data_IF_010258351684
#
_entry.id   IF_010258351684
#
_cell.length_a   1.000
_cell.length_b   1.000
_cell.length_c   1.000
_cell.angle_alpha   90.00
_cell.angle_beta   90.00
_cell.angle_gamma   90.00
#
_symmetry.space_group_name_H-M   'P 1'
#
loop_
_entity.id
_entity.type
_entity.pdbx_description
1 polymer ?
#
# COMPACT_ATOMS: atom_id res chain seq x y z
N UNK A 1 -22.48 13.81 9.09
CA UNK A 1 -22.39 11.94 9.08
C UNK A 1 -20.92 11.57 10.38
N UNK A 2 -21.93 10.91 11.32
CA UNK A 2 -21.09 11.06 12.46
C UNK A 2 -20.17 10.13 12.40
N UNK A 3 -18.84 10.50 13.51
CA UNK A 3 -17.42 9.81 13.22
C UNK A 3 -17.84 8.41 13.93
N UNK A 4 -17.53 7.23 13.35
CA UNK A 4 -17.57 6.01 13.96
C UNK A 4 -16.66 5.92 15.40
N UNK A 5 -17.07 5.36 15.99
CA UNK A 5 -16.22 5.13 17.73
C UNK A 5 -14.84 4.47 17.17
N UNK A 6 -13.68 4.55 17.90
CA UNK A 6 -12.78 4.16 18.19
C UNK A 6 -12.35 2.76 17.77
N UNK A 7 -12.29 1.82 17.25
CA UNK A 7 -11.98 0.49 17.58
C UNK A 7 -10.69 -0.14 18.33
N UNK A 8 -10.69 -0.69 19.04
CA UNK A 8 -9.39 -1.19 19.51
C UNK A 8 -8.91 -2.88 18.95
N UNK A 9 -7.84 -2.90 18.56
CA UNK A 9 -7.50 -4.42 18.50
C UNK A 9 -6.53 -4.64 19.01
N UNK A 10 -6.64 -5.94 19.51
CA UNK A 10 -5.14 -6.73 20.10
C UNK A 10 -4.26 -7.38 19.36
N UNK A 11 -2.90 -7.16 20.31
CA UNK A 11 -1.52 -7.19 19.50
C UNK A 11 -1.51 -8.47 19.87
N UNK A 12 -1.64 -9.94 18.98
CA UNK A 12 -0.73 -11.37 19.74
C UNK A 12 0.75 -11.08 20.08
N UNK A 13 1.46 -9.93 19.72
CA UNK A 13 3.17 -9.67 19.92
C UNK A 13 3.30 -8.23 19.54
N UNK A 14 4.60 -7.59 19.70
CA UNK A 14 4.79 -6.55 19.31
C UNK A 14 4.55 -6.23 17.75
N UNK A 15 4.41 -4.92 17.47
CA UNK A 15 4.06 -4.25 16.16
C UNK A 15 5.35 -3.42 16.10
N UNK A 16 5.55 -3.44 14.93
CA UNK A 16 6.54 -1.66 14.41
C UNK A 16 5.71 -1.77 12.75
N UNK A 17 5.13 -0.37 13.05
CA UNK A 17 4.10 0.06 12.01
C UNK A 17 5.58 1.00 10.88
N UNK A 18 6.38 0.96 10.93
CA UNK A 18 7.17 1.61 10.31
C UNK A 18 7.40 1.00 9.61
N UNK A 19 8.16 -0.67 9.82
CA UNK A 19 8.62 -2.01 9.32
C UNK A 19 7.33 -2.51 8.21
N UNK A 20 6.31 -2.74 9.03
CA UNK A 20 5.06 -3.17 8.44
C UNK A 20 4.42 -2.28 7.56
N UNK A 21 4.18 -1.21 7.35
CA UNK A 21 3.85 -0.52 6.42
C UNK A 21 4.64 0.00 5.71
N UNK A 22 5.43 0.32 5.89
CA UNK A 22 7.09 0.87 5.03
C UNK A 22 7.12 0.27 3.16
N UNK A 23 6.75 -1.16 3.29
CA UNK A 23 6.42 -1.26 2.15
C UNK A 23 5.79 -1.02 1.11
N UNK A 24 4.26 -0.94 1.96
CA UNK A 24 3.36 -0.57 1.56
C UNK A 24 3.59 1.10 0.80
N UNK A 25 3.88 2.11 1.61
CA UNK A 25 3.86 3.76 1.12
C UNK A 25 4.93 3.47 0.15
N UNK A 26 4.75 4.40 -0.90
CA UNK A 26 5.83 4.57 -2.16
C UNK A 26 6.89 5.46 -1.56
N UNK A 27 7.18 5.78 -0.36
CA UNK A 27 8.21 6.56 0.56
C UNK A 27 8.11 7.52 1.01
N UNK A 28 8.57 8.57 2.41
CA UNK A 28 8.54 9.23 3.37
C UNK A 28 7.85 10.38 3.36
N UNK A 29 7.61 10.87 1.77
CA UNK A 29 7.32 11.99 1.62
C UNK A 29 5.80 11.71 0.59
N UNK A 30 4.88 10.01 1.03
CA UNK A 30 3.98 9.46 0.29
C UNK A 30 2.89 10.24 0.79
N UNK A 31 1.89 11.20 -0.08
CA UNK A 31 0.54 11.71 0.38
C UNK A 31 -0.21 11.70 0.88
N UNK A 32 -0.28 9.90 1.09
CA UNK A 32 -1.45 9.19 1.27
C UNK A 32 -1.14 8.33 2.24
N UNK A 33 0.28 8.11 2.49
CA UNK A 33 0.50 7.68 3.96
C UNK A 33 1.34 8.20 4.81
N UNK A 34 1.30 8.66 6.12
CA UNK A 34 2.66 9.25 7.45
C UNK A 34 2.69 7.87 8.02
N UNK A 35 3.85 7.91 8.53
CA UNK A 35 4.15 6.44 9.60
C UNK A 35 5.04 7.15 10.33
N UNK A 36 4.77 7.59 11.81
CA UNK A 36 5.44 8.15 13.14
C UNK A 36 5.49 7.04 14.36
N UNK A 37 6.77 6.76 14.13
CA UNK A 37 7.03 5.90 16.15
C UNK A 37 5.63 4.74 15.73
N UNK A 38 5.02 5.03 16.74
CA UNK A 38 3.60 4.34 17.53
C UNK A 38 2.30 4.77 16.37
N UNK A 39 2.77 5.64 15.74
CA UNK A 39 1.26 6.29 14.70
C UNK A 39 1.42 5.92 13.06
N UNK A 40 0.31 5.45 12.89
CA UNK A 40 0.19 5.60 11.10
C UNK A 40 -0.98 6.02 10.83
N UNK A 41 -1.07 6.92 9.78
CA UNK A 41 -2.26 7.36 8.82
C UNK A 41 -2.27 7.06 7.69
N UNK A 42 -2.91 6.83 7.24
CA UNK A 42 -3.75 6.86 5.70
C UNK A 42 -4.89 6.95 5.39
N UNK A 43 -4.71 7.55 3.44
CA UNK A 43 -5.70 7.46 3.25
C UNK A 43 -6.31 5.98 2.26
N UNK A 44 -8.04 5.80 2.13
CA UNK A 44 -8.10 4.90 1.24
C UNK A 44 -9.62 4.77 0.53
N UNK A 45 -9.50 4.22 -0.19
CA UNK A 45 -10.80 4.00 -1.27
C UNK A 45 -11.53 2.39 -0.57
N UNK A 46 -13.09 3.02 -0.28
CA UNK A 46 -13.85 1.42 0.23
C UNK A 46 -14.93 1.96 -0.50
N UNK A 47 -15.43 1.07 -0.89
CA UNK A 47 -17.34 1.05 -2.01
C UNK A 47 -17.81 1.98 -1.40
N UNK A 48 -18.14 1.86 0.17
CA UNK A 48 -18.65 3.43 0.22
C UNK A 48 -18.18 4.92 0.20
N UNK A 49 -16.98 4.77 -0.42
CA UNK A 49 -16.28 6.40 -0.53
C UNK A 49 -14.96 5.56 -0.25
N UNK A 50 -14.40 7.57 0.22
CA UNK A 50 -13.06 7.58 0.56
C UNK A 50 -13.02 7.68 1.86
N UNK A 51 -12.00 7.22 2.69
CA UNK A 51 -11.64 6.80 3.91
C UNK A 51 -10.49 7.57 4.41
N UNK A 52 -10.02 7.88 5.32
CA UNK A 52 -8.76 8.08 6.49
C UNK A 52 -9.02 6.98 7.45
N UNK A 53 -7.72 6.38 7.67
CA UNK A 53 -7.65 5.97 9.04
C UNK A 53 -6.13 6.08 9.21
N UNK A 54 -6.41 6.23 10.72
CA UNK A 54 -5.27 6.43 11.84
C UNK A 54 -5.36 5.30 12.99
N UNK A 55 -4.08 4.70 13.23
CA UNK A 55 -3.47 3.81 13.88
C UNK A 55 -2.67 4.26 15.18
N UNK A 56 -2.70 4.00 16.52
CA UNK A 56 -2.00 4.38 17.53
C UNK A 56 -1.63 3.17 18.04
N UNK A 57 -0.61 2.71 18.41
CA UNK A 57 -0.17 2.01 19.76
C UNK A 57 -0.14 2.19 20.67
N UNK A 58 -1.31 2.02 21.57
CA UNK A 58 -1.69 2.97 22.52
C UNK A 58 -1.12 1.65 23.95
N UNK A 59 -0.99 0.53 23.83
CA UNK A 59 0.09 -0.18 24.47
C UNK A 59 0.53 -1.52 24.04
N UNK A 60 1.92 -2.32 24.28
CA UNK A 60 2.31 -3.20 23.90
C UNK A 60 1.39 -4.02 22.79
N UNK A 61 0.39 -4.64 23.60
CA UNK A 61 -0.48 -5.23 23.22
C UNK A 61 -1.69 -5.12 22.68
N UNK A 62 -2.23 -3.33 22.03
CA UNK A 62 -3.16 -3.13 21.68
C UNK A 62 -2.51 -1.72 20.98
N UNK A 63 -3.49 -1.91 19.71
CA UNK A 63 -3.63 -0.28 18.42
C UNK A 63 -5.08 -0.11 18.93
N UNK A 64 -5.22 1.43 18.74
CA UNK A 64 -6.54 1.93 18.88
C UNK A 64 -6.55 2.29 17.42
N UNK A 65 -7.89 2.42 16.30
CA UNK A 65 -7.58 2.75 15.12
C UNK A 65 -9.04 3.47 15.14
N UNK A 66 -8.52 4.71 14.66
CA UNK A 66 -10.17 5.85 14.02
C UNK A 66 -10.23 5.54 12.28
N UNK A 67 -11.21 5.92 11.66
CA UNK A 67 -11.69 6.04 10.50
C UNK A 67 -13.08 7.43 10.22
N UNK A 68 -12.36 8.05 9.50
CA UNK A 68 -13.51 9.25 9.02
C UNK A 68 -13.23 9.06 7.44
N UNK A 69 -14.67 9.75 7.10
CA UNK A 69 -14.91 9.86 5.89
C UNK A 69 -16.58 8.92 5.94
N UNK A 70 -16.55 8.72 4.34
CA UNK A 70 -17.94 8.14 3.53
C UNK A 70 -17.77 6.77 3.64
N UNK A 71 -16.19 6.27 3.48
CA UNK A 71 -15.73 4.89 4.18
C UNK A 71 -15.44 4.43 5.67
N UNK A 72 -15.61 5.26 6.51
CA UNK A 72 -15.04 4.92 7.38
C UNK A 72 -15.40 3.64 8.01
N UNK A 73 -16.23 2.91 8.23
CA UNK A 73 -17.13 1.90 8.60
C UNK A 73 -16.51 0.48 8.13
N UNK A 74 -16.31 0.38 6.67
CA UNK A 74 -15.49 -0.56 5.91
C UNK A 74 -14.43 -0.62 5.87
N UNK A 75 -13.80 0.67 6.70
CA UNK A 75 -12.07 1.07 6.80
C UNK A 75 -11.90 0.59 7.96
N UNK A 76 -12.54 0.48 9.24
CA UNK A 76 -12.95 -0.07 10.59
C UNK A 76 -12.72 -1.73 10.56
N UNK A 77 -13.55 -2.29 9.43
CA UNK A 77 -13.68 -3.89 9.28
C UNK A 77 -12.91 -4.24 8.75
N UNK A 78 -12.06 -3.52 7.70
CA UNK A 78 -10.70 -4.07 7.16
C UNK A 78 -9.30 -3.39 7.93
N UNK A 79 -9.02 -2.91 8.91
CA UNK A 79 -7.98 -2.01 9.99
C UNK A 79 -7.54 -3.75 10.30
N UNK A 80 -7.24 -4.43 10.90
CA UNK A 80 -6.37 -5.32 11.28
C UNK A 80 -5.71 -6.14 10.42
N UNK A 81 -6.76 -6.47 8.80
CA UNK A 81 -5.66 -6.95 7.80
C UNK A 81 -4.71 -6.29 7.42
N UNK A 82 -5.18 -4.72 7.73
CA UNK A 82 -4.01 -3.34 7.06
C UNK A 82 -2.79 -3.36 7.94
N UNK A 83 -2.69 -3.53 9.13
CA UNK A 83 -1.12 -3.77 10.22
C UNK A 83 -1.05 -5.24 9.92
N UNK A 84 -1.83 -6.15 8.92
CA UNK A 84 -1.21 -7.64 9.74
C UNK A 84 -1.54 -8.55 10.41
N UNK A 85 -2.69 -8.29 10.53
CA UNK A 85 -3.19 -9.25 12.02
C UNK A 85 -3.53 -10.42 11.70
N UNK A 86 -4.16 -10.67 10.07
CA UNK A 86 -4.18 -12.04 9.78
C UNK A 86 -2.98 -12.55 8.76
N UNK A 87 -1.75 -12.45 9.16
CA UNK A 87 -0.57 -12.50 8.77
C UNK A 87 -0.40 -13.59 9.52
N UNK A 88 -0.34 -14.82 9.18
CA UNK A 88 0.54 -16.31 9.67
C UNK A 88 1.26 -17.28 9.37
N UNK A 89 2.58 -16.15 9.38
CA UNK A 89 3.72 -16.79 9.00
C UNK A 89 4.28 -18.20 10.01
N UNK A 90 4.76 -19.15 9.39
CA UNK A 90 5.49 -20.03 10.07
C UNK A 90 6.41 -20.01 11.20
N UNK A 91 6.64 -20.39 12.06
CA UNK A 91 7.51 -20.22 12.87
C UNK A 91 9.23 -20.08 12.25
N UNK A 92 9.83 -19.33 13.39
CA UNK A 92 11.17 -18.74 12.83
C UNK A 92 12.47 -19.45 12.30
N UNK A 93 11.83 -21.31 13.17
CA UNK A 93 12.86 -22.53 13.19
C UNK A 93 12.63 -22.52 11.72
N UNK A 94 11.60 -22.96 11.12
CA UNK A 94 10.97 -23.20 9.62
C UNK A 94 11.98 -22.86 8.49
N UNK A 95 12.80 -21.70 8.97
CA UNK A 95 13.23 -20.62 7.95
C UNK A 95 14.69 -21.00 7.55
N UNK A 96 15.23 -20.61 6.65
CA UNK A 96 16.98 -20.58 6.53
C UNK A 96 17.56 -20.27 7.31
N UNK A 97 18.95 -20.48 7.15
CA UNK A 97 19.39 -19.21 8.28
C UNK A 97 19.36 -17.72 8.07
N UNK A 98 19.57 -17.22 6.87
CA UNK A 98 19.47 -15.41 6.54
C UNK A 98 17.85 -15.05 6.98
N UNK A 99 17.23 -15.49 6.99
CA UNK A 99 15.23 -15.34 6.91
C UNK A 99 15.15 -15.64 9.07
N UNK A 100 15.70 -16.48 9.00
CA UNK A 100 15.71 -16.93 10.55
C UNK A 100 16.45 -15.90 11.51
N UNK A 101 17.76 -15.55 10.91
CA UNK A 101 18.23 -14.25 11.95
C UNK A 101 17.30 -12.68 11.23
N UNK A 102 17.18 -12.98 9.56
CA UNK A 102 15.99 -12.14 9.88
C UNK A 102 15.01 -11.33 10.92
N UNK A 103 13.89 -12.55 10.87
CA UNK A 103 12.87 -12.48 11.48
C UNK A 103 13.04 -12.47 13.20
N UNK A 104 14.33 -12.73 13.95
CA UNK A 104 14.56 -12.78 15.34
C UNK A 104 15.14 -11.45 15.72
N UNK A 105 15.62 -10.58 14.80
CA UNK A 105 16.11 -9.40 14.91
C UNK A 105 15.07 -8.10 14.64
N UNK A 106 13.85 -7.96 13.77
CA UNK A 106 12.37 -7.65 13.68
C UNK A 106 11.79 -8.38 14.42
N UNK A 107 11.85 -8.25 15.56
CA UNK A 107 10.34 -9.31 16.12
C UNK A 107 8.90 -7.69 15.82
N UNK A 108 7.88 -8.27 15.30
CA UNK A 108 6.79 -7.66 14.99
C UNK A 108 6.44 -6.79 13.79
N UNK A 109 7.53 -6.90 12.47
CA UNK A 109 7.22 -6.78 11.20
C UNK A 109 6.16 -7.62 10.96
N UNK A 110 5.00 -7.04 10.20
CA UNK A 110 3.85 -7.79 10.19
C UNK A 110 3.57 -8.19 8.39
N UNK A 111 3.04 -9.03 7.30
CA UNK A 111 3.11 -8.56 6.32
C UNK A 111 1.33 -7.75 5.97
N UNK A 112 1.02 -6.30 5.10
CA UNK A 112 0.26 -6.02 5.11
C UNK A 112 -0.60 -5.98 4.16
N UNK A 113 -1.97 -5.87 4.17
CA UNK A 113 -3.29 -6.20 3.32
C UNK A 113 -4.26 -4.87 3.08
N UNK A 114 -3.61 -4.86 1.64
CA UNK A 114 -4.58 -3.24 1.31
C UNK A 114 -5.84 -3.19 0.91
N UNK A 115 -6.45 -4.47 0.10
CA UNK A 115 -7.66 -4.40 -0.39
C UNK A 115 -8.01 -3.59 -1.34
N UNK A 116 -7.29 -3.02 -2.25
CA UNK A 116 -7.39 -2.18 -3.28
C UNK A 116 -5.88 -2.18 -3.91
N UNK A 117 -6.11 -3.12 -5.02
CA UNK A 117 -4.97 -3.42 -6.17
C UNK A 117 -4.55 -2.04 -7.00
N UNK A 118 -5.28 -1.00 -6.62
CA UNK A 118 -5.01 0.32 -7.64
C UNK A 118 -4.23 1.16 -6.26
N UNK A 119 -4.26 1.14 -5.02
CA UNK A 119 -3.66 1.55 -3.92
C UNK A 119 -1.97 0.68 -4.10
N UNK A 120 -2.06 0.22 -4.74
CA UNK A 120 -0.55 -1.28 -4.51
C UNK A 120 0.07 -0.91 -6.02
N UNK A 121 -0.82 -0.74 -7.13
CA UNK A 121 -0.46 -1.28 -8.36
C UNK A 121 -0.02 0.22 -9.23
N UNK A 122 -0.53 1.16 -8.72
CA UNK A 122 -0.16 2.69 -9.06
C UNK A 122 1.39 3.04 -8.48
N UNK A 123 1.11 2.74 -7.32
CA UNK A 123 3.05 3.38 -6.80
C UNK A 123 3.68 2.11 -7.52
N UNK A 124 3.59 1.14 -7.71
CA UNK A 124 4.40 -0.20 -8.63
C UNK A 124 4.73 -0.04 -9.54
N UNK A 125 3.71 1.05 -10.29
CA UNK A 125 4.15 1.13 -11.54
C UNK A 125 5.34 2.73 -11.86
N UNK A 126 4.98 3.53 -10.95
CA UNK A 126 5.57 4.70 -11.02
C UNK A 126 6.70 4.09 -10.41
N UNK A 127 7.71 3.00 -9.72
CA UNK A 127 8.77 2.91 -9.43
C UNK A 127 9.44 1.96 -10.64
N UNK A 128 9.10 1.59 -11.56
CA UNK A 128 9.41 0.74 -12.39
C UNK A 128 10.40 1.27 -13.29
N UNK A 129 11.35 1.18 -13.18
CA UNK A 129 13.41 1.66 -13.99
C UNK A 129 13.30 3.29 -13.48
N UNK A 130 12.79 4.24 -12.55
CA UNK A 130 13.27 4.90 -11.83
C UNK A 130 14.11 4.24 -10.27
N UNK A 131 14.60 5.78 -9.69
CA UNK A 131 14.88 5.73 -8.46
C UNK A 131 13.71 5.91 -7.28
N UNK A 132 13.70 5.52 -6.16
CA UNK A 132 12.53 5.98 -5.30
C UNK A 132 12.08 6.77 -5.14
N UNK A 133 13.54 8.00 -4.86
CA UNK A 133 12.87 9.52 -4.63
C UNK A 133 12.27 9.71 -6.22
N UNK A 134 12.26 9.64 -7.43
CA UNK A 134 12.00 9.63 -8.58
C UNK A 134 10.31 9.45 -8.65
N UNK A 135 10.07 8.21 -8.07
CA UNK A 135 8.88 7.73 -7.91
C UNK A 135 8.11 8.52 -6.49
N UNK A 136 8.50 8.32 -5.64
CA UNK A 136 8.00 9.32 -4.71
C UNK A 136 7.69 10.86 -5.03
N UNK A 137 8.30 11.49 -6.30
CA UNK A 137 7.78 12.59 -6.38
C UNK A 137 6.98 12.56 -7.69
N UNK A 138 6.74 11.38 -8.83
CA UNK A 138 6.05 11.34 -9.32
C UNK A 138 4.69 11.04 -8.91
N UNK A 139 4.82 10.32 -7.94
CA UNK A 139 3.45 10.12 -7.18
C UNK A 139 2.74 10.96 -6.60
N UNK A 140 3.57 12.11 -5.66
CA UNK A 140 3.22 13.01 -5.31
C UNK A 140 2.38 14.29 -6.04
N UNK A 141 3.36 14.76 -7.18
CA UNK A 141 2.45 15.32 -8.49
C UNK A 141 1.26 14.86 -9.19
N UNK A 142 1.15 13.07 -9.16
CA UNK A 142 -0.01 12.51 -9.66
C UNK A 142 -0.93 12.70 -8.81
N UNK A 143 -0.62 12.52 -7.44
CA UNK A 143 -2.00 13.09 -6.24
C UNK A 143 -2.39 14.04 -6.17
N UNK A 144 -1.35 15.26 -6.09
CA UNK A 144 -1.43 17.09 -6.35
C UNK A 144 -2.29 17.82 -7.88
N UNK A 145 -1.67 17.03 -9.00
CA UNK A 145 -2.03 17.68 -9.86
C UNK A 145 -2.79 16.50 -10.99
N UNK A 146 -2.97 15.22 -10.36
CA UNK A 146 -3.85 14.31 -11.89
C UNK A 146 -5.06 14.18 -11.17
N UNK A 147 -6.22 13.49 -12.08
CA UNK A 147 -7.26 13.30 -12.10
C UNK A 147 -7.87 13.02 -10.76
N UNK A 148 -7.20 12.71 -9.54
CA UNK A 148 -7.29 11.32 -8.55
C UNK A 148 -7.40 12.35 -7.47
N UNK A 149 -7.73 13.63 -7.46
CA UNK A 149 -8.04 14.33 -6.71
C UNK A 149 -9.63 14.29 -5.53
N UNK A 150 -9.49 13.46 -4.37
CA UNK A 150 -10.13 13.84 -3.07
C UNK A 150 -9.31 13.94 -1.81
N UNK A 151 -8.68 15.40 -2.15
CA UNK A 151 -8.66 14.94 -0.52
C UNK A 151 -9.54 15.47 0.44
N UNK A 152 -9.70 14.57 1.34
CA UNK A 152 -10.63 14.85 2.65
C UNK A 152 -9.35 15.91 3.27
N UNK A 153 -9.81 16.81 3.63
CA UNK A 153 -8.63 17.46 4.62
C UNK A 153 -9.34 17.35 6.00
N UNK A 154 -8.26 17.06 6.76
CA UNK A 154 -7.89 18.03 8.44
C UNK A 154 -8.68 15.97 8.96
N UNK A 155 -7.39 15.93 9.60
CA UNK A 155 -7.21 14.97 11.52
C UNK A 155 -7.36 16.18 12.01
N UNK A 156 -7.99 16.02 13.68
CA UNK A 156 -8.74 16.64 14.11
C UNK A 156 -7.72 17.66 14.72
N UNK A 157 -6.72 16.99 15.05
CA UNK A 157 -5.42 18.11 15.91
C UNK A 157 -4.57 18.32 14.80
N UNK A 158 -4.52 18.02 13.43
CA UNK A 158 -2.74 17.78 12.68
C UNK A 158 -3.26 18.23 10.90
N UNK A 159 -2.16 19.24 10.73
CA UNK A 159 -1.86 19.98 9.45
C UNK A 159 -1.86 18.78 8.43
N UNK A 160 -2.12 17.86 8.28
CA UNK A 160 -1.75 16.86 7.23
C UNK A 160 -3.08 16.78 6.09
N UNK A 161 -2.72 17.14 5.31
CA UNK A 161 -3.81 16.93 4.41
C UNK A 161 -3.33 15.51 3.04
N UNK A 162 -4.45 14.10 3.69
CA UNK A 162 -4.04 12.80 3.03
C UNK A 162 -4.56 13.16 2.01
N UNK A 163 -4.32 12.48 0.47
CA UNK A 163 -4.87 12.85 -0.51
C UNK A 163 -5.52 11.64 -1.09
N UNK A 164 -6.87 11.16 -0.96
CA UNK A 164 -7.07 9.56 -1.19
C UNK A 164 -7.35 9.60 -2.86
N UNK A 165 -7.02 8.08 -3.54
CA UNK A 165 -7.25 8.39 -5.04
C UNK A 165 -8.59 8.22 -5.20
N UNK A 166 -8.97 7.86 -7.01
CA UNK A 166 -10.27 8.76 -7.05
C UNK A 166 -10.95 7.21 -7.96
N UNK A 167 -12.40 7.45 -7.70
CA UNK A 167 -12.80 5.85 -7.95
C UNK A 167 -13.08 5.69 -9.40
N UNK A 168 -12.14 4.34 -10.12
CA UNK A 168 -12.17 3.68 -10.82
C UNK A 168 -12.96 2.43 -11.31
N UNK A 169 -14.23 2.28 -11.64
CA UNK A 169 -15.11 1.10 -11.44
C UNK A 169 -13.96 0.24 -12.37
N UNK A 170 -13.54 -0.96 -12.36
CA UNK A 170 -12.56 -1.48 -12.69
C UNK A 170 -12.91 -1.90 -13.85
N UNK A 171 -14.22 -1.84 -14.68
CA UNK A 171 -14.88 -2.07 -15.95
C UNK A 171 -14.74 -0.97 -17.05
N UNK A 172 -13.93 0.37 -16.44
CA UNK A 172 -13.45 1.36 -17.05
C UNK A 172 -12.18 0.93 -17.87
N UNK A 173 -11.15 0.41 -17.02
CA UNK A 173 -9.98 0.32 -17.82
C UNK A 173 -10.11 -0.03 -18.92
N UNK A 174 -10.73 -1.51 -19.50
CA UNK A 174 -10.55 -1.85 -20.36
C UNK A 174 -11.66 -1.12 -21.99
N UNK A 175 -12.53 -0.56 -21.47
CA UNK A 175 -12.80 0.11 -22.82
C UNK A 175 -12.77 1.14 -23.24
N UNK A 176 -11.63 2.14 -22.37
CA UNK A 176 -11.67 3.27 -23.22
C UNK A 176 -10.13 2.53 -24.37
N UNK A 177 -9.39 1.92 -24.33
CA UNK A 177 -8.45 1.00 -25.31
C UNK A 177 -8.85 1.32 -26.17
N UNK A 178 -10.02 0.62 -26.57
CA UNK A 178 -10.81 0.01 -28.09
C UNK A 178 -11.18 1.16 -28.89
N UNK A 179 -11.14 2.48 -28.38
CA UNK A 179 -11.52 3.82 -29.04
C UNK A 179 -10.57 4.41 -29.23
N UNK A 180 -9.29 4.59 -28.64
CA UNK A 180 -8.13 5.61 -28.91
C UNK A 180 -7.30 4.61 -29.92
N UNK A 181 -7.42 3.84 -30.08
CA UNK A 181 -6.46 3.62 -31.57
C UNK A 181 -6.45 4.21 -32.71
N UNK A 182 -6.08 5.27 -32.50
CA UNK A 182 -5.31 6.86 -33.29
C UNK A 182 -3.77 7.13 -33.13
N UNK A 183 -3.01 6.47 -33.26
CA UNK A 183 -1.63 7.28 -32.81
C UNK A 183 -0.62 6.11 -31.96
N UNK A 184 -0.06 4.83 -31.71
CA UNK A 184 1.11 4.21 -31.94
C UNK A 184 1.60 3.58 -33.10
N UNK A 185 2.00 4.38 -33.73
CA UNK A 185 2.53 4.39 -35.31
C UNK A 185 4.54 4.08 -35.06
N UNK A 186 4.59 4.67 -34.57
CA UNK A 186 6.18 5.19 -34.60
C UNK A 186 7.17 4.23 -33.48
N UNK A 187 7.05 3.89 -32.12
CA UNK A 187 8.00 3.48 -31.37
C UNK A 187 8.03 2.06 -31.33
N UNK A 188 8.41 1.71 -32.25
CA UNK A 188 8.38 0.07 -32.85
C UNK A 188 10.19 -0.37 -33.54
N UNK A 189 11.28 0.07 -33.00
CA UNK A 189 12.59 0.11 -33.40
C UNK A 189 13.24 0.17 -31.45
N UNK A 190 14.15 -0.77 -31.57
CA UNK A 190 15.04 -1.52 -30.27
C UNK A 190 14.91 -1.79 -29.12
N UNK A 191 13.76 -2.76 -29.36
CA UNK A 191 13.97 -3.76 -27.92
C UNK A 191 14.63 -4.90 -28.22
N UNK A 192 16.24 -5.02 -27.91
CA UNK A 192 17.04 -5.82 -28.21
C UNK A 192 17.50 -7.19 -27.19
N UNK A 193 15.99 -8.29 -27.33
CA UNK A 193 15.60 -9.16 -26.46
C UNK A 193 16.97 -9.65 -26.11
N UNK A 194 17.05 -9.64 -24.45
CA UNK A 194 18.16 -10.31 -23.79
C UNK A 194 18.31 -11.77 -24.72
N UNK A 195 19.41 -12.13 -24.92
CA UNK A 195 19.12 -13.61 -25.37
C UNK A 195 18.91 -14.79 -23.77
N UNK A 196 18.48 -15.54 -24.54
CA UNK A 196 17.79 -16.90 -23.15
C UNK A 196 18.28 -17.44 -22.66
N UNK A 197 17.60 -17.65 -21.61
CA UNK A 197 17.91 -19.03 -20.06
C UNK A 197 18.11 -20.34 -20.70
N UNK A 198 18.96 -20.44 -21.82
CA UNK A 198 18.98 -21.86 -22.44
C UNK A 198 18.45 -22.87 -20.98
N UNK A 199 17.30 -23.70 -21.71
CA UNK A 199 17.21 -24.74 -20.33
C UNK A 199 18.63 -25.99 -20.64
N UNK A 200 19.29 -26.90 -19.39
CA UNK A 200 20.15 -27.65 -19.88
C UNK A 200 19.31 -29.04 -20.28
N UNK A 201 19.60 -29.97 -21.65
CA UNK A 201 19.00 -30.72 -21.82
C UNK A 201 19.94 -31.79 -20.98
N UNK A 202 18.66 -33.41 -20.85
CA UNK A 202 19.87 -34.15 -19.72
C UNK A 202 20.27 -34.76 -20.97
N UNK A 203 21.41 -35.35 -20.35
CA UNK A 203 22.84 -36.40 -20.94
C UNK A 203 21.52 -37.76 -21.11
N UNK A 204 21.86 -38.21 -21.96
CA UNK A 204 21.30 -40.19 -21.89
C UNK A 204 21.99 -40.96 -21.82
N UNK A 205 22.22 -41.27 -20.67
CA UNK A 205 22.91 -42.80 -20.08
C UNK A 205 21.89 -44.04 -20.11
#
# INVERSE_FOLDING_TARGET
MPIPEPLVLALPGALDLRTTLGPVAIGRRDPTTWIDGDEAVRATRTASGPATVHYHIVAADRVEVRAFGPGAEEALERAADWIGLADDPPPPDHYPEPLRRMARSHPGIRFARAHSVIELLVPAVLQQKVSGKEAERAFGLLMRRGPFRSCVSRWPQGSFAICHPPSFPASAFFRDRAQRSGGWGSARREWKKPRAWARPTPSAG
#
